data_IF_092548113448
#
_entry.id   IF_092548113448
#
_cell.length_a   1.000
_cell.length_b   1.000
_cell.length_c   1.000
_cell.angle_alpha   90.00
_cell.angle_beta   90.00
_cell.angle_gamma   90.00
#
_symmetry.space_group_name_H-M   'P 1'
#
loop_
_entity.id
_entity.type
_entity.pdbx_description
1 polymer ?
#
# COMPACT_ATOMS: atom_id res chain seq x y z
N UNK A 1 -12.22 -13.25 -26.87
CA UNK A 1 -13.00 -12.16 -26.42
C UNK A 1 -13.53 -12.29 -24.64
N UNK A 2 -14.45 -12.96 -24.37
CA UNK A 2 -14.69 -13.42 -22.55
C UNK A 2 -13.60 -13.27 -22.16
N UNK A 3 -12.56 -14.05 -22.58
CA UNK A 3 -11.70 -14.77 -21.34
C UNK A 3 -11.16 -13.24 -21.10
N UNK A 4 -10.50 -12.23 -22.42
CA UNK A 4 -9.54 -11.25 -22.39
C UNK A 4 -10.43 -10.43 -21.39
N UNK A 5 -11.71 -9.90 -21.39
CA UNK A 5 -12.91 -8.96 -20.64
C UNK A 5 -12.04 -9.75 -19.31
N UNK A 6 -12.25 -10.68 -18.93
CA UNK A 6 -12.29 -11.59 -17.90
C UNK A 6 -11.28 -11.06 -16.79
N UNK A 7 -9.70 -11.41 -17.85
CA UNK A 7 -9.13 -11.01 -17.20
C UNK A 7 -8.63 -9.40 -17.22
N UNK A 8 -8.91 -8.41 -17.71
CA UNK A 8 -9.30 -7.26 -17.23
C UNK A 8 -9.87 -6.70 -16.46
N UNK A 9 -10.85 -7.50 -16.15
CA UNK A 9 -11.88 -7.06 -15.06
C UNK A 9 -11.18 -7.62 -13.75
N UNK A 10 -10.65 -9.15 -13.86
CA UNK A 10 -9.83 -9.50 -12.83
C UNK A 10 -8.37 -9.05 -12.25
N UNK A 11 -7.91 -8.11 -13.58
CA UNK A 11 -6.98 -7.37 -12.65
C UNK A 11 -7.27 -5.97 -11.70
N UNK A 12 -8.40 -5.53 -12.76
CA UNK A 12 -8.78 -4.21 -12.20
C UNK A 12 -9.25 -4.34 -10.49
N UNK A 13 -10.09 -5.59 -10.43
CA UNK A 13 -10.51 -5.85 -8.85
C UNK A 13 -9.32 -6.39 -7.99
N UNK A 14 -8.23 -6.85 -8.66
CA UNK A 14 -6.89 -7.16 -7.87
C UNK A 14 -6.64 -6.05 -7.60
N UNK A 15 -6.38 -4.65 -8.32
CA UNK A 15 -5.66 -3.17 -8.22
C UNK A 15 -6.93 -2.40 -6.94
N UNK A 16 -7.95 -2.80 -6.94
CA UNK A 16 -9.19 -2.08 -6.25
C UNK A 16 -9.41 -2.88 -4.55
N UNK A 17 -8.53 -4.11 -4.35
CA UNK A 17 -8.76 -4.92 -3.29
C UNK A 17 -7.62 -4.45 -2.85
N UNK A 18 -6.22 -4.24 -3.25
CA UNK A 18 -4.97 -4.27 -3.33
C UNK A 18 -4.93 -5.82 -2.67
N UNK A 19 -3.04 -5.96 -1.77
CA UNK A 19 -3.06 -7.22 -1.37
C UNK A 19 -3.58 -7.56 -0.20
N UNK A 20 -4.18 -6.72 0.65
CA UNK A 20 -4.68 -7.07 1.68
C UNK A 20 -6.04 -7.57 1.79
N UNK A 21 -6.77 -6.67 0.72
CA UNK A 21 -8.38 -6.83 0.57
C UNK A 21 -8.52 -8.40 -0.70
N UNK A 22 -7.33 -8.72 -1.54
CA UNK A 22 -7.24 -9.42 -1.94
C UNK A 22 -7.11 -11.23 -1.19
N UNK A 23 -6.21 -10.79 -0.12
CA UNK A 23 -6.46 -12.68 0.84
C UNK A 23 -7.80 -12.31 1.49
N UNK A 24 -8.08 -11.23 1.66
CA UNK A 24 -9.79 -11.21 2.58
C UNK A 24 -11.10 -12.13 1.82
N UNK A 25 -10.81 -11.41 0.91
CA UNK A 25 -11.39 -12.18 -0.66
C UNK A 25 -11.14 -13.31 -0.53
N UNK A 26 -10.11 -13.91 -0.74
CA UNK A 26 -9.95 -14.95 -0.95
C UNK A 26 -10.45 -15.73 0.07
N UNK A 27 -9.65 -15.56 1.97
CA UNK A 27 -10.23 -16.39 2.51
C UNK A 27 -11.35 -16.82 2.73
N UNK A 28 -12.80 -15.47 2.42
CA UNK A 28 -13.95 -15.92 2.13
C UNK A 28 -14.43 -16.32 0.86
N UNK A 29 -13.70 -16.60 -0.43
CA UNK A 29 -14.26 -17.29 -1.34
C UNK A 29 -13.84 -18.55 -1.41
N UNK A 30 -12.26 -19.39 -0.51
CA UNK A 30 -11.95 -20.91 -0.12
C UNK A 30 -12.54 -21.60 0.52
N UNK A 31 -13.84 -21.33 1.51
CA UNK A 31 -14.40 -21.86 2.06
C UNK A 31 -15.76 -22.73 1.41
N UNK A 32 -15.67 -24.04 0.73
CA UNK A 32 -16.59 -25.23 0.61
C UNK A 32 -17.86 -25.67 1.82
N UNK A 33 -17.31 -25.14 3.00
CA UNK A 33 -18.18 -25.87 3.83
C UNK A 33 -19.13 -24.96 4.69
N UNK A 34 -19.31 -23.97 3.98
CA UNK A 34 -19.98 -22.49 5.08
C UNK A 34 -20.59 -21.78 3.41
N UNK A 35 -22.44 -22.33 4.28
CA UNK A 35 -23.47 -22.36 3.32
C UNK A 35 -24.00 -20.45 3.32
N UNK A 36 -23.20 -19.88 4.52
CA UNK A 36 -23.66 -18.59 4.84
C UNK A 36 -23.43 -18.06 3.19
N UNK A 37 -24.37 -16.50 2.98
CA UNK A 37 -24.02 -15.55 2.60
C UNK A 37 -22.56 -15.37 2.36
N UNK A 38 -22.29 -14.18 1.12
CA UNK A 38 -20.41 -14.23 1.18
C UNK A 38 -20.14 -12.85 1.94
N UNK A 39 -21.65 -12.08 1.94
CA UNK A 39 -21.93 -10.42 2.63
C UNK A 39 -21.62 -11.12 4.13
N UNK A 40 -22.64 -12.14 4.66
CA UNK A 40 -22.74 -12.67 6.40
C UNK A 40 -20.86 -13.25 6.85
N UNK A 41 -20.09 -13.78 5.87
CA UNK A 41 -19.12 -14.46 5.81
C UNK A 41 -17.53 -13.62 6.11
N UNK A 42 -17.70 -12.19 5.15
CA UNK A 42 -16.90 -11.33 5.26
C UNK A 42 -17.40 -10.47 6.30
N UNK A 43 -18.15 -10.11 7.14
CA UNK A 43 -18.13 -9.52 8.35
C UNK A 43 -17.92 -10.82 9.63
N UNK A 44 -18.07 -12.12 9.32
CA UNK A 44 -17.34 -12.81 10.32
C UNK A 44 -15.50 -13.22 10.13
N UNK A 45 -15.20 -13.24 9.19
CA UNK A 45 -14.24 -13.73 8.85
C UNK A 45 -13.02 -12.12 10.07
N UNK A 46 -13.16 -11.07 10.61
CA UNK A 46 -12.53 -10.20 10.99
C UNK A 46 -11.16 -9.96 10.06
N UNK A 47 -10.92 -8.66 10.93
CA UNK A 47 -9.56 -8.05 10.68
C UNK A 47 -8.20 -8.88 11.00
N UNK A 48 -7.20 -8.65 10.42
CA UNK A 48 -5.74 -9.32 11.03
C UNK A 48 -5.06 -8.03 11.50
N UNK A 49 -4.04 -8.22 12.76
CA UNK A 49 -3.93 -6.98 13.04
C UNK A 49 -2.46 -7.18 12.62
N UNK A 50 -1.56 -6.74 11.99
CA UNK A 50 -0.43 -6.26 11.47
C UNK A 50 0.48 -5.11 12.15
N UNK A 51 1.23 -5.52 12.12
CA UNK A 51 2.81 -4.15 12.33
C UNK A 51 2.99 -3.93 10.88
N UNK A 52 3.34 -2.29 10.80
CA UNK A 52 4.28 -2.03 9.96
C UNK A 52 4.94 -0.53 10.48
N UNK A 53 5.50 -0.06 9.15
CA UNK A 53 6.11 1.50 9.45
C UNK A 53 5.14 1.82 8.50
N UNK A 54 5.24 3.23 9.32
CA UNK A 54 4.38 3.76 8.12
C UNK A 54 5.13 5.02 7.92
N UNK A 55 4.90 5.83 6.29
CA UNK A 55 5.64 6.99 5.96
C UNK A 55 4.69 7.65 5.32
N UNK A 56 4.94 9.08 5.71
CA UNK A 56 3.92 9.64 4.79
C UNK A 56 4.89 10.78 3.53
N UNK A 57 4.70 10.74 2.61
CA UNK A 57 5.51 11.98 1.68
C UNK A 57 4.81 12.74 1.46
N UNK A 58 4.48 14.29 1.38
CA UNK A 58 4.16 15.31 0.86
C UNK A 58 4.74 16.20 -0.36
N UNK A 59 4.12 16.52 -1.07
CA UNK A 59 4.68 17.69 -2.36
C UNK A 59 4.69 19.25 -1.43
N UNK A 60 5.93 19.47 -1.41
CA UNK A 60 5.78 20.97 -0.29
C UNK A 60 5.18 22.36 -1.31
N UNK A 61 4.37 22.97 -0.89
CA UNK A 61 3.86 23.98 -1.58
C UNK A 61 3.01 23.37 -2.86
N UNK A 62 2.16 22.51 -3.01
CA UNK A 62 1.36 21.92 -3.85
C UNK A 62 0.35 22.97 -4.17
N UNK A 63 -0.40 23.57 -3.28
CA UNK A 63 -1.23 24.51 -3.65
C UNK A 63 -1.34 25.79 -4.46
N UNK A 64 0.06 26.31 -4.04
CA UNK A 64 0.76 27.08 -4.74
C UNK A 64 1.01 26.82 -6.38
N UNK A 65 1.78 25.94 -6.50
CA UNK A 65 2.43 24.80 -7.48
C UNK A 65 1.15 24.56 -8.42
N UNK A 66 0.21 23.75 -7.78
CA UNK A 66 -1.20 23.58 -8.55
C UNK A 66 -2.12 24.52 -9.18
N UNK A 67 -2.21 25.63 -8.41
CA UNK A 67 -2.95 26.94 -9.44
C UNK A 67 -1.80 27.25 -10.64
N UNK A 68 -0.75 27.00 -10.37
CA UNK A 68 0.48 27.78 -11.41
C UNK A 68 -0.02 26.81 -12.86
N UNK A 69 0.47 25.66 -12.49
CA UNK A 69 0.63 24.90 -13.35
C UNK A 69 -0.21 24.35 -13.89
N UNK A 70 -1.93 24.04 -13.15
CA UNK A 70 -2.86 24.12 -13.74
C UNK A 70 -3.45 22.47 -14.50
N UNK A 71 -3.20 22.55 -15.32
CA UNK A 71 -4.16 21.45 -15.59
C UNK A 71 -2.93 19.95 -15.92
N UNK A 72 -1.90 20.46 -16.27
CA UNK A 72 -0.59 19.69 -16.05
C UNK A 72 -0.25 19.44 -14.66
N UNK A 73 -0.97 19.53 -13.39
CA UNK A 73 -0.86 19.09 -12.46
C UNK A 73 -0.52 17.50 -12.38
N UNK A 74 -1.61 16.82 -12.94
CA UNK A 74 -1.64 15.73 -13.37
C UNK A 74 -0.44 14.88 -13.41
N UNK A 75 0.16 15.51 -14.62
CA UNK A 75 1.76 14.85 -15.00
C UNK A 75 2.65 15.23 -13.74
N UNK A 76 2.53 16.26 -13.19
CA UNK A 76 3.60 16.77 -11.95
C UNK A 76 3.50 15.06 -11.35
N UNK A 77 2.30 15.11 -10.38
CA UNK A 77 1.87 13.91 -9.57
C UNK A 77 2.01 12.46 -10.16
N UNK A 78 1.94 12.30 -11.49
CA UNK A 78 2.18 11.12 -11.75
C UNK A 78 3.61 10.82 -12.19
N UNK A 79 4.62 11.76 -12.56
CA UNK A 79 6.32 11.74 -12.28
C UNK A 79 6.45 11.26 -10.96
N UNK A 80 5.84 12.27 -9.93
CA UNK A 80 6.74 12.03 -8.99
C UNK A 80 6.25 10.62 -8.15
N UNK A 81 4.78 10.55 -8.35
CA UNK A 81 4.00 9.20 -7.89
C UNK A 81 4.88 7.49 -8.55
N UNK A 82 5.47 8.15 -9.82
CA UNK A 82 6.71 6.76 -10.28
C UNK A 82 7.68 6.71 -9.35
N UNK A 83 8.16 7.86 -9.53
CA UNK A 83 9.82 7.66 -8.39
C UNK A 83 9.14 7.21 -7.11
N UNK A 84 8.36 7.95 -6.65
CA UNK A 84 7.86 7.43 -5.18
C UNK A 84 7.62 6.28 -5.07
N UNK A 85 6.28 5.43 -5.89
CA UNK A 85 6.14 4.25 -6.05
C UNK A 85 7.69 2.88 -6.21
N UNK A 86 8.31 3.46 -7.43
CA UNK A 86 10.03 2.65 -7.37
C UNK A 86 10.38 2.55 -6.34
N UNK A 87 11.21 3.85 -5.86
CA UNK A 87 11.52 3.23 -4.36
C UNK A 87 11.15 2.69 -3.33
N UNK A 88 9.75 2.80 -2.97
CA UNK A 88 9.67 2.14 -1.79
C UNK A 88 8.95 0.50 -1.96
N UNK A 89 8.93 0.10 -3.47
CA UNK A 89 8.93 -1.14 -3.92
C UNK A 89 10.02 -1.84 -3.79
N UNK A 90 11.22 -1.19 -4.11
CA UNK A 90 12.85 -1.50 -3.94
C UNK A 90 12.96 -1.78 -2.94
N UNK A 91 12.91 -0.97 -1.96
CA UNK A 91 13.10 -1.03 -0.43
C UNK A 91 11.90 -1.63 0.54
N UNK A 92 10.78 -2.82 -0.51
CA UNK A 92 10.14 -3.39 0.55
C UNK A 92 8.55 -2.86 0.85
N UNK A 93 8.52 -1.81 0.88
CA UNK A 93 7.52 -1.21 1.43
C UNK A 93 6.17 -1.13 0.52
N UNK A 94 4.98 -0.37 0.29
CA UNK A 94 4.18 -0.40 -0.72
C UNK A 94 3.21 1.34 -0.32
N UNK A 95 2.82 1.41 -1.68
CA UNK A 95 2.36 3.11 -1.74
C UNK A 95 0.35 2.48 -1.30
N UNK A 96 -0.06 2.81 -0.14
CA UNK A 96 -1.27 2.30 0.48
C UNK A 96 -2.18 3.58 -0.39
N UNK A 97 -2.36 4.29 0.05
CA UNK A 97 -3.39 5.60 -0.45
C UNK A 97 -2.36 6.83 -0.97
N UNK A 98 -2.74 7.35 -1.95
CA UNK A 98 -2.56 8.59 -2.93
C UNK A 98 -3.45 9.63 -2.30
N UNK A 99 -3.35 10.52 -2.05
CA UNK A 99 -4.23 11.87 -1.74
C UNK A 99 -4.00 12.97 -2.37
N UNK A 100 -3.60 12.96 -3.79
CA UNK A 100 -2.99 13.95 -4.35
C UNK A 100 -1.56 14.50 -4.48
N UNK A 101 -1.72 15.09 -3.67
CA UNK A 101 0.00 16.05 -3.13
C UNK A 101 0.70 14.56 -2.12
N UNK A 102 -0.10 14.30 -1.30
CA UNK A 102 0.29 13.20 -0.36
C UNK A 102 0.08 11.74 -0.65
N UNK A 103 1.44 10.95 -0.40
CA UNK A 103 1.76 9.62 -0.39
C UNK A 103 1.70 8.78 0.99
N UNK A 104 0.24 7.96 1.49
CA UNK A 104 0.62 7.06 2.55
C UNK A 104 1.29 5.63 2.01
N UNK A 105 2.80 5.84 2.75
CA UNK A 105 3.68 4.35 2.21
C UNK A 105 3.87 3.26 3.65
N UNK A 106 3.75 2.07 3.40
CA UNK A 106 3.50 1.21 4.72
C UNK A 106 4.93 0.55 4.27
N UNK A 107 5.43 -0.19 5.16
CA UNK A 107 6.44 -1.34 5.25
C UNK A 107 5.79 -2.38 6.40
N UNK A 108 5.53 -3.24 5.55
CA UNK A 108 4.47 -4.46 7.02
C UNK A 108 5.62 -5.13 7.29
N UNK A 109 5.23 -5.26 8.65
CA UNK A 109 6.37 -6.13 9.34
C UNK A 109 5.80 -7.70 9.62
N UNK A 110 6.54 -9.16 9.08
CA UNK A 110 6.34 -9.94 9.30
C UNK A 110 6.10 -10.63 10.87
N UNK A 111 4.93 -10.49 11.17
CA UNK A 111 5.14 -10.93 12.72
C UNK A 111 4.19 -11.85 12.22
N UNK A 112 4.83 -13.80 12.86
CA UNK A 112 3.85 -14.75 12.89
C UNK A 112 2.26 -14.43 13.31
N UNK A 113 1.75 -15.23 12.21
CA UNK A 113 -0.04 -15.52 12.90
C UNK A 113 0.13 -15.65 14.39
N UNK A 114 -0.15 -14.50 14.98
CA UNK A 114 -0.49 -14.59 16.65
C UNK A 114 -1.28 -13.84 17.15
N UNK A 115 -1.76 -14.35 18.27
CA UNK A 115 -2.60 -13.39 18.79
C UNK A 115 -2.67 -12.21 18.99
N UNK A 116 -3.84 -11.67 19.56
CA UNK A 116 -3.70 -9.74 19.75
C UNK A 116 -3.32 -10.18 21.52
N UNK A 117 -1.50 -9.84 21.53
CA UNK A 117 -1.31 -9.51 22.60
C UNK A 117 -0.55 -8.15 22.15
N UNK A 118 -0.58 -7.48 23.01
CA UNK A 118 0.53 -6.21 23.31
C UNK A 118 1.93 -6.68 22.97
N UNK A 119 2.45 -6.43 21.91
CA UNK A 119 3.73 -6.75 21.76
C UNK A 119 4.42 -5.51 20.99
N UNK A 120 5.52 -5.53 22.65
CA UNK A 120 6.60 -4.44 22.60
C UNK A 120 7.06 -4.71 21.25
N UNK A 121 6.97 -3.24 20.66
CA UNK A 121 7.30 -3.24 19.16
C UNK A 121 8.91 -3.47 18.70
N UNK A 122 9.55 -3.54 19.94
CA UNK A 122 11.24 -3.32 20.30
C UNK A 122 11.90 -4.54 19.90
N UNK A 123 10.97 -5.43 20.73
CA UNK A 123 10.94 -6.52 20.43
C UNK A 123 10.61 -7.81 19.60
N UNK A 124 9.37 -6.74 18.29
CA UNK A 124 9.58 -7.31 17.14
C UNK A 124 10.86 -7.62 16.10
N UNK A 125 11.13 -8.62 15.96
CA UNK A 125 12.12 -9.33 14.84
C UNK A 125 11.82 -8.68 14.22
N UNK A 126 13.43 -8.16 13.21
CA UNK A 126 13.25 -7.33 11.93
C UNK A 126 12.72 -5.84 11.70
N UNK A 127 11.68 -5.15 12.82
CA UNK A 127 11.41 -3.79 12.86
C UNK A 127 12.63 -2.61 12.50
N UNK A 128 13.68 -3.19 12.79
CA UNK A 128 14.56 -2.49 12.94
C UNK A 128 15.16 -2.21 11.18
N UNK A 129 15.61 -3.69 10.44
CA UNK A 129 15.71 -3.61 9.25
C UNK A 129 14.84 -2.98 8.32
N UNK A 130 13.62 -3.17 9.05
CA UNK A 130 12.19 -2.74 8.12
C UNK A 130 12.71 -1.15 8.12
N UNK A 131 12.81 -0.48 9.15
CA UNK A 131 12.72 1.03 9.60
C UNK A 131 14.18 2.07 8.47
N UNK A 132 14.98 0.82 8.81
CA UNK A 132 16.39 1.53 7.86
C UNK A 132 15.69 1.25 6.61
N UNK A 133 15.36 0.12 5.74
CA UNK A 133 14.86 0.22 4.54
C UNK A 133 13.51 1.42 4.02
N UNK A 134 12.97 1.52 4.95
CA UNK A 134 11.38 1.93 5.00
C UNK A 134 12.72 3.99 4.95
N UNK A 135 13.31 4.06 5.54
CA UNK A 135 14.69 5.39 5.80
C UNK A 135 15.52 5.46 4.57
N UNK A 136 15.81 4.34 3.80
CA UNK A 136 16.48 4.27 2.79
C UNK A 136 15.60 5.05 1.33
N UNK A 137 14.46 4.21 1.52
CA UNK A 137 13.31 4.36 0.41
C UNK A 137 13.45 6.11 0.23
N UNK A 138 13.03 6.81 1.59
CA UNK A 138 13.12 8.00 1.57
C UNK A 138 14.21 9.08 1.27
N UNK A 139 15.56 8.49 1.75
CA UNK A 139 16.79 9.10 1.11
C UNK A 139 16.75 9.17 -0.13
N UNK A 140 16.47 8.13 -0.93
CA UNK A 140 16.74 7.73 -2.62
C UNK A 140 15.61 8.40 -2.91
N UNK A 141 14.20 8.51 -2.61
CA UNK A 141 13.13 9.09 -3.13
C UNK A 141 13.74 11.03 -3.60
N UNK A 142 14.43 10.83 -2.19
CA UNK A 142 14.25 12.72 -2.15
C UNK A 142 15.68 12.62 -2.95
N UNK A 143 17.01 11.91 -2.94
CA UNK A 143 17.85 11.81 -4.29
C UNK A 143 17.32 11.90 -5.32
N UNK A 144 16.47 11.06 -5.70
CA UNK A 144 16.01 11.10 -7.08
C UNK A 144 15.20 12.22 -8.20
N UNK A 145 14.01 12.52 -7.04
CA UNK A 145 13.10 13.82 -7.17
C UNK A 145 14.63 15.03 -7.77
N UNK A 146 15.37 14.96 -6.60
CA UNK A 146 16.04 16.53 -7.14
C UNK A 146 17.42 16.08 -7.80
N UNK A 147 17.69 15.40 -8.72
CA UNK A 147 18.43 14.49 -9.74
C UNK A 147 17.88 15.48 -11.33
N UNK A 148 18.44 16.62 -11.57
CA UNK A 148 17.90 17.20 -12.74
C UNK A 148 16.87 17.26 -13.22
#
# INVERSE_FOLDING_TARGET
MIQTTIAKITHLLRVGFGVAGSQIIRSVLNVSTDDRPVSERLFLTGGTRMYAVFGFCDILNFDYISEIIGEEVMDLINKVAYVVHAHVADWGGSCNKNLGNSFLLVWPIPTGRGRNVHLDVTRVPYIREMADKALLAFIKITADINRD
#
